data_IF_645470282196
#
_entry.id   IF_645470282196
#
_cell.length_a   1.000
_cell.length_b   1.000
_cell.length_c   1.000
_cell.angle_alpha   90.00
_cell.angle_beta   90.00
_cell.angle_gamma   90.00
#
_symmetry.space_group_name_H-M   'P 1'
#
loop_
_entity.id
_entity.type
_entity.pdbx_description
1 polymer ?
#
# COMPACT_ATOMS: atom_id res chain seq x y z
N UNK A 1 -15.94 3.16 6.28
CA UNK A 1 -15.20 1.80 6.21
C UNK A 1 -13.75 2.87 5.77
N UNK A 2 -12.53 1.96 5.70
CA UNK A 2 -11.45 2.55 5.17
C UNK A 2 -10.70 1.46 4.25
N UNK A 3 -9.83 1.57 3.20
CA UNK A 3 -8.93 0.72 2.63
C UNK A 3 -7.89 1.06 3.24
N UNK A 4 -6.85 -0.02 3.43
CA UNK A 4 -5.36 -0.18 3.49
C UNK A 4 -5.22 -0.08 2.42
N UNK A 5 -4.27 0.68 2.38
CA UNK A 5 -2.72 1.23 1.27
C UNK A 5 -1.56 0.58 1.36
N UNK A 6 -0.86 -0.71 0.57
CA UNK A 6 0.37 -1.01 0.90
C UNK A 6 0.95 -0.29 -0.30
N UNK A 7 2.48 0.09 -0.12
CA UNK A 7 3.13 0.41 -1.33
C UNK A 7 4.39 0.00 -1.40
N UNK A 8 4.98 -0.70 -2.19
CA UNK A 8 6.36 -1.23 -2.42
C UNK A 8 7.35 0.38 -2.90
N UNK A 9 8.24 0.70 -2.32
CA UNK A 9 8.87 2.33 -2.50
C UNK A 9 10.12 1.64 -2.75
N UNK A 10 10.73 2.14 -4.00
CA UNK A 10 12.38 1.95 -4.17
C UNK A 10 13.06 2.86 -3.43
N UNK A 11 13.55 2.73 -2.15
CA UNK A 11 14.13 3.74 -1.50
C UNK A 11 15.28 4.06 -2.35
N UNK A 12 16.40 3.72 -3.20
CA UNK A 12 16.88 4.40 -3.33
C UNK A 12 17.03 5.42 -4.17
N UNK A 13 15.82 5.10 -5.09
CA UNK A 13 14.97 6.80 -5.91
C UNK A 13 14.88 7.60 -5.02
N UNK A 14 13.89 7.17 -3.80
CA UNK A 14 13.12 7.50 -2.72
C UNK A 14 14.04 8.77 -2.07
N UNK A 15 14.85 8.29 -1.30
CA UNK A 15 16.53 8.98 -0.96
C UNK A 15 16.79 9.41 -2.32
N UNK A 16 16.91 9.82 -3.28
CA UNK A 16 17.97 10.61 -4.51
C UNK A 16 16.97 11.74 -4.42
N UNK A 17 15.80 11.31 -4.86
CA UNK A 17 14.77 12.54 -5.02
C UNK A 17 14.57 13.25 -3.86
N UNK A 18 14.78 12.79 -2.11
CA UNK A 18 14.60 13.35 -1.15
C UNK A 18 15.97 14.43 -1.00
N UNK A 19 16.77 14.15 -2.02
CA UNK A 19 17.84 15.08 -1.48
C UNK A 19 18.28 15.79 -3.11
N UNK A 20 17.79 15.98 -4.02
CA UNK A 20 17.54 16.63 -4.88
C UNK A 20 16.88 17.87 -4.56
N UNK A 21 17.27 19.27 -4.92
CA UNK A 21 16.94 20.48 -4.99
C UNK A 21 15.73 20.75 -5.21
N UNK A 22 14.80 21.18 -4.56
CA UNK A 22 12.83 21.51 -4.68
C UNK A 22 13.14 22.14 -6.13
N UNK A 23 13.52 22.53 -6.36
CA UNK A 23 13.76 23.27 -8.33
C UNK A 23 13.61 22.51 -9.38
N UNK A 24 14.82 21.49 -8.81
CA UNK A 24 14.74 20.61 -10.37
C UNK A 24 14.08 19.28 -9.98
N UNK A 25 13.15 19.37 -9.23
CA UNK A 25 12.20 18.16 -8.59
C UNK A 25 10.85 18.89 -9.43
N UNK A 26 10.59 20.02 -9.23
CA UNK A 26 9.47 20.69 -9.99
C UNK A 26 10.17 20.97 -11.38
N UNK A 27 11.01 21.17 -11.88
CA UNK A 27 11.26 21.62 -13.16
C UNK A 27 11.52 20.09 -13.98
N UNK A 28 11.39 19.23 -13.54
CA UNK A 28 11.20 17.69 -14.17
C UNK A 28 9.93 17.15 -13.83
N UNK A 29 9.27 17.70 -12.86
CA UNK A 29 7.56 17.66 -13.21
C UNK A 29 7.06 18.38 -13.84
N UNK A 30 7.04 19.24 -14.40
CA UNK A 30 6.54 20.46 -15.45
C UNK A 30 6.76 20.10 -16.72
N UNK A 31 7.97 19.42 -17.02
CA UNK A 31 8.60 18.97 -17.80
C UNK A 31 8.21 17.59 -18.63
N UNK A 32 7.58 16.45 -17.49
CA UNK A 32 7.39 15.50 -17.72
C UNK A 32 8.68 13.97 -17.93
N UNK A 33 9.77 15.31 -17.27
CA UNK A 33 10.98 14.25 -17.57
C UNK A 33 10.91 13.55 -15.86
N UNK A 34 10.82 13.59 -14.91
CA UNK A 34 10.94 13.01 -14.01
C UNK A 34 10.37 11.17 -14.25
N UNK A 35 9.23 11.16 -14.97
CA UNK A 35 8.81 10.05 -15.89
C UNK A 35 9.91 8.97 -15.53
N UNK A 36 10.78 9.59 -16.03
CA UNK A 36 12.08 8.62 -17.07
C UNK A 36 12.98 8.00 -15.22
N UNK A 37 12.58 8.45 -14.51
CA UNK A 37 13.38 8.02 -13.54
C UNK A 37 12.34 7.15 -12.23
N UNK A 38 11.10 6.98 -12.84
CA UNK A 38 10.09 6.59 -11.97
C UNK A 38 10.65 4.67 -12.45
N UNK A 39 10.54 3.95 -11.07
CA UNK A 39 10.68 2.43 -11.34
C UNK A 39 9.63 1.54 -12.29
N UNK A 40 10.35 0.51 -12.49
CA UNK A 40 9.38 -0.13 -13.78
C UNK A 40 8.02 -0.81 -12.86
N UNK A 41 7.04 -0.46 -13.40
CA UNK A 41 5.72 -0.93 -12.88
C UNK A 41 5.94 -2.52 -12.71
N UNK A 42 5.46 -3.32 -11.57
CA UNK A 42 4.98 -4.65 -11.68
C UNK A 42 3.29 -4.69 -12.21
N UNK A 43 3.77 -5.07 -12.66
CA UNK A 43 2.64 -5.63 -14.10
C UNK A 43 1.21 -6.24 -13.28
N UNK A 44 1.37 -6.79 -12.45
CA UNK A 44 0.41 -8.00 -11.39
C UNK A 44 -0.23 -6.90 -10.45
N UNK A 45 0.00 -5.60 -10.41
CA UNK A 45 -0.25 -4.47 -9.43
C UNK A 45 -0.27 -3.07 -10.42
N UNK A 46 -1.21 -2.31 -9.49
CA UNK A 46 -1.94 -1.43 -9.63
C UNK A 46 -0.27 0.41 -9.42
N UNK A 47 -0.77 1.35 -9.67
CA UNK A 47 -0.21 2.42 -9.01
C UNK A 47 -1.06 3.52 -9.17
N UNK A 48 -0.46 4.81 -8.21
CA UNK A 48 -0.90 5.82 -8.39
C UNK A 48 -0.38 6.71 -10.41
N UNK A 49 -1.43 6.94 -11.20
CA UNK A 49 -0.78 7.64 -12.20
C UNK A 49 0.41 8.55 -12.35
N UNK A 50 1.05 8.76 -13.45
CA UNK A 50 2.33 9.78 -12.77
C UNK A 50 1.17 11.34 -13.14
N UNK A 51 0.23 11.78 -13.73
CA UNK A 51 0.04 12.69 -13.85
C UNK A 51 -1.00 13.27 -12.81
N UNK A 52 -1.52 12.59 -11.97
CA UNK A 52 -2.10 12.62 -10.58
C UNK A 52 -1.25 13.40 -9.16
N UNK A 53 0.08 12.49 -9.55
CA UNK A 53 1.03 12.85 -8.43
C UNK A 53 1.95 13.98 -8.98
N UNK A 54 2.49 13.77 -10.02
CA UNK A 54 2.76 15.28 -10.70
C UNK A 54 2.17 16.55 -9.74
N UNK A 55 0.61 16.44 -10.85
CA UNK A 55 -0.24 17.73 -10.37
C UNK A 55 -0.42 17.66 -8.28
N UNK A 56 -0.03 16.98 -7.27
CA UNK A 56 -0.03 17.41 -6.15
C UNK A 56 1.05 17.84 -5.96
N UNK A 57 1.98 16.95 -6.41
CA UNK A 57 3.67 17.64 -5.97
C UNK A 57 3.55 19.25 -6.07
N UNK A 58 3.33 19.64 -7.41
CA UNK A 58 3.02 21.09 -7.58
C UNK A 58 1.98 21.30 -7.07
N UNK A 59 0.75 21.40 -6.84
CA UNK A 59 0.11 21.81 -5.62
C UNK A 59 0.35 22.13 -4.44
N UNK A 60 1.56 21.02 -3.79
CA UNK A 60 2.14 21.35 -2.78
C UNK A 60 2.97 22.12 -2.68
N UNK A 61 3.98 22.51 -3.69
CA UNK A 61 4.37 23.70 -3.81
C UNK A 61 4.19 25.24 -3.64
N UNK A 62 2.65 24.99 -4.77
CA UNK A 62 2.06 26.56 -4.48
C UNK A 62 1.53 26.67 -2.79
N UNK A 63 1.00 25.94 -2.08
CA UNK A 63 0.76 26.21 -1.03
C UNK A 63 1.97 26.63 -0.04
N UNK A 64 3.33 26.29 -0.62
CA UNK A 64 4.65 26.27 0.18
C UNK A 64 5.50 27.58 -0.07
N UNK A 65 5.03 28.78 -0.10
CA UNK A 65 5.52 30.14 -1.07
C UNK A 65 7.05 30.42 -0.57
N UNK A 66 7.47 30.08 0.87
CA UNK A 66 8.25 30.46 1.52
C UNK A 66 9.33 29.72 1.11
N UNK A 67 9.31 28.23 0.77
CA UNK A 67 10.49 27.14 -0.14
C UNK A 67 11.96 28.16 -0.64
N UNK A 68 12.86 27.33 -0.22
CA UNK A 68 13.97 27.88 -1.20
C UNK A 68 14.36 26.65 -1.66
N UNK A 69 13.74 27.23 -2.99
CA UNK A 69 14.00 25.98 -3.97
C UNK A 69 15.59 25.06 -4.54
N UNK A 70 16.35 26.38 -4.32
CA UNK A 70 17.86 25.42 -4.33
C UNK A 70 17.89 24.15 -3.16
N UNK A 71 17.43 24.24 -2.26
CA UNK A 71 17.53 23.21 -0.97
C UNK A 71 16.37 22.06 -1.72
N UNK A 72 17.45 21.04 -0.45
CA UNK A 72 16.42 19.57 -0.91
C UNK A 72 15.51 19.39 -0.08
N UNK A 73 14.15 18.80 0.29
CA UNK A 73 12.85 18.66 0.75
C UNK A 73 13.25 18.46 2.58
N UNK A 74 14.74 17.38 2.33
CA UNK A 74 15.52 17.44 3.76
C UNK A 74 15.81 18.75 4.27
N UNK A 75 16.44 19.57 3.84
CA UNK A 75 16.83 20.81 4.35
C UNK A 75 16.06 22.11 4.30
N UNK A 76 14.55 22.23 3.82
CA UNK A 76 13.69 22.85 4.04
C UNK A 76 13.25 23.00 4.78
N UNK A 77 12.79 24.32 5.69
CA UNK A 77 12.04 24.59 7.12
C UNK A 77 10.75 24.80 7.09
N UNK A 78 10.14 23.85 7.01
CA UNK A 78 8.55 23.43 6.69
C UNK A 78 8.29 22.49 8.29
N UNK A 79 6.78 22.92 8.69
CA UNK A 79 6.46 21.73 9.28
C UNK A 79 6.69 20.47 9.61
N UNK A 80 7.02 19.49 10.19
CA UNK A 80 6.52 18.12 10.15
C UNK A 80 5.68 17.47 9.30
N UNK A 81 4.37 18.40 9.54
CA UNK A 81 3.07 17.74 8.25
C UNK A 81 3.28 18.06 7.04
N UNK A 82 3.56 19.35 6.64
CA UNK A 82 4.30 19.24 5.16
C UNK A 82 5.01 18.79 4.39
N UNK A 83 6.71 18.00 5.19
CA UNK A 83 7.58 17.09 5.36
C UNK A 83 6.58 16.05 4.58
N UNK A 84 5.99 15.84 5.63
CA UNK A 84 5.20 14.32 6.00
C UNK A 84 4.49 13.74 4.21
N UNK A 85 3.48 15.44 4.08
CA UNK A 85 2.95 15.09 2.93
C UNK A 85 3.87 15.08 1.41
N UNK A 86 4.88 15.71 1.29
CA UNK A 86 5.74 15.62 0.03
C UNK A 86 6.56 14.30 0.50
N UNK A 87 6.90 13.93 1.56
CA UNK A 87 7.59 12.15 1.68
C UNK A 87 6.66 11.32 1.13
N UNK A 88 5.14 11.62 1.12
CA UNK A 88 4.36 10.41 0.96
C UNK A 88 4.21 10.53 -0.89
N UNK A 89 4.36 11.84 -1.30
CA UNK A 89 4.09 11.81 -2.46
C UNK A 89 5.45 11.23 -3.65
N UNK A 90 6.36 11.62 -2.79
CA UNK A 90 7.36 10.80 -3.38
C UNK A 90 7.71 9.70 -2.83
N UNK A 91 7.44 9.12 -2.05
CA UNK A 91 7.37 7.50 -1.43
C UNK A 91 6.35 7.18 -2.30
N UNK A 92 5.28 7.75 -2.91
CA UNK A 92 4.00 7.03 -3.98
C UNK A 92 4.73 7.33 -5.69
N UNK A 93 5.57 8.02 -5.74
CA UNK A 93 5.73 8.14 -7.35
C UNK A 93 7.29 7.14 -7.32
N UNK A 94 7.97 6.82 -6.04
CA UNK A 94 9.12 5.95 -6.13
C UNK A 94 8.39 4.43 -5.96
N UNK A 95 7.06 4.25 -5.98
CA UNK A 95 6.22 3.09 -6.04
C UNK A 95 6.48 2.13 -7.25
N UNK A 96 6.81 0.88 -6.80
CA UNK A 96 6.30 -0.14 -8.16
C UNK A 96 5.27 -0.71 -8.59
N UNK A 97 4.45 -0.82 -6.87
CA UNK A 97 3.12 -1.60 -6.67
C UNK A 97 2.58 -0.81 -5.98
N UNK A 98 1.26 -0.97 -5.85
CA UNK A 98 0.50 -1.01 -4.64
C UNK A 98 -0.52 -2.14 -4.87
N UNK A 99 -0.83 -2.44 -3.57
CA UNK A 99 -1.96 -3.45 -2.82
C UNK A 99 -3.03 -2.88 -1.88
N UNK A 100 -4.47 -3.08 -2.15
CA UNK A 100 -5.28 -2.31 -1.31
C UNK A 100 -6.40 -3.54 -1.11
N UNK A 101 -6.79 -3.47 0.34
CA UNK A 101 -7.71 -3.52 0.78
C UNK A 101 -8.47 -3.24 1.76
N UNK A 102 -10.17 -3.46 1.76
CA UNK A 102 -11.01 -3.28 3.40
C UNK A 102 -10.05 -3.62 4.20
N UNK A 103 -9.79 -2.61 5.47
CA UNK A 103 -9.60 -3.11 6.69
C UNK A 103 -10.08 -4.18 7.19
N UNK A 104 -11.44 -4.53 6.85
CA UNK A 104 -12.00 -5.21 7.88
C UNK A 104 -11.89 -6.38 6.90
N UNK A 105 -11.43 -6.68 6.06
CA UNK A 105 -10.89 -8.30 5.24
C UNK A 105 -9.81 -8.24 5.74
N UNK A 106 -8.81 -7.52 6.78
CA UNK A 106 -8.04 -7.76 6.97
C UNK A 106 -7.37 -8.61 8.17
N UNK A 107 -8.50 -8.85 9.08
CA UNK A 107 -8.66 -9.92 10.03
C UNK A 107 -8.78 -11.34 9.46
N UNK A 108 -9.45 -11.55 8.06
CA UNK A 108 -9.18 -12.40 7.53
C UNK A 108 -7.49 -12.86 6.83
N UNK A 109 -7.12 -12.22 6.12
CA UNK A 109 -5.92 -12.41 4.83
C UNK A 109 -4.50 -12.10 6.02
N UNK A 110 -4.67 -11.48 7.03
CA UNK A 110 -3.49 -10.85 7.82
C UNK A 110 -3.45 -11.49 9.24
N UNK A 111 -4.59 -11.77 9.85
CA UNK A 111 -4.60 -11.58 11.32
C UNK A 111 -4.16 -13.49 11.49
N UNK A 112 -4.73 -14.22 11.09
CA UNK A 112 -4.55 -15.72 11.46
C UNK A 112 -2.99 -15.98 11.22
N UNK A 113 -1.99 -15.34 10.11
CA UNK A 113 -0.81 -15.57 10.29
C UNK A 113 -0.08 -14.78 11.26
N UNK A 114 -0.25 -13.92 12.40
CA UNK A 114 0.20 -12.73 12.84
C UNK A 114 0.15 -14.10 14.82
N UNK A 115 1.34 -13.93 15.59
CA UNK A 115 1.32 -14.52 16.54
C UNK A 115 0.58 -14.33 17.51
N UNK A 116 -0.05 -12.86 17.78
CA UNK A 116 -0.79 -12.19 18.69
C UNK A 116 -2.23 -11.57 17.85
N UNK A 117 -3.08 -11.63 18.05
CA UNK A 117 -4.67 -11.51 18.10
C UNK A 117 -4.86 -10.09 17.47
N UNK A 118 -5.54 -9.02 16.67
CA UNK A 118 -5.51 -7.93 16.43
C UNK A 118 -6.68 -7.71 17.12
N UNK A 119 -6.15 -6.13 18.63
CA UNK A 119 -7.60 -5.61 18.90
C UNK A 119 -8.27 -4.45 18.11
N UNK A 120 -7.49 -4.02 17.41
CA UNK A 120 -8.13 -3.16 16.62
C UNK A 120 -7.84 -2.98 15.41
N UNK A 121 -9.08 -2.26 14.08
CA UNK A 121 -8.24 -1.74 12.81
C UNK A 121 -7.49 -1.25 12.50
N UNK A 122 -6.93 -0.39 13.83
CA UNK A 122 -5.86 0.57 13.78
C UNK A 122 -4.44 -0.25 13.57
N UNK A 123 -4.38 -1.28 14.11
CA UNK A 123 -2.86 -2.02 14.17
C UNK A 123 -1.78 -2.73 13.21
N UNK A 124 -3.56 -2.43 11.84
CA UNK A 124 -2.70 -2.43 10.33
C UNK A 124 -2.22 -1.36 9.55
N UNK A 125 -2.15 -0.23 10.64
CA UNK A 125 -1.35 1.19 10.42
C UNK A 125 -0.12 0.75 11.13
N UNK A 126 0.45 -0.15 11.84
CA UNK A 126 1.68 -0.12 12.39
C UNK A 126 2.62 -1.19 11.61
N UNK A 127 3.91 -0.44 11.37
CA UNK A 127 4.99 -1.14 10.71
C UNK A 127 5.08 -3.03 11.27
N UNK A 128 5.27 -2.54 12.31
CA UNK A 128 5.56 -4.04 12.99
C UNK A 128 4.32 -5.24 12.46
N UNK A 129 3.04 -4.71 12.52
CA UNK A 129 2.17 -5.74 11.61
C UNK A 129 2.70 -6.16 11.08
N UNK A 130 2.57 -5.71 9.91
CA UNK A 130 3.22 -6.28 8.38
C UNK A 130 4.62 -6.95 8.48
N UNK A 131 5.62 -6.50 9.20
CA UNK A 131 6.89 -7.20 9.08
C UNK A 131 6.90 -8.39 9.66
N UNK A 132 5.88 -8.93 11.14
CA UNK A 132 5.45 -10.15 11.51
C UNK A 132 4.47 -10.78 10.38
N UNK A 133 3.72 -10.07 9.61
CA UNK A 133 3.15 -10.57 8.72
C UNK A 133 3.92 -11.46 7.96
N UNK A 134 4.95 -10.54 7.14
CA UNK A 134 6.34 -10.69 6.15
C UNK A 134 6.33 -11.95 6.69
N UNK A 135 7.22 -11.86 7.65
CA UNK A 135 8.05 -12.96 8.54
C UNK A 135 7.06 -14.85 8.50
N UNK A 136 6.09 -14.27 8.89
CA UNK A 136 5.03 -15.83 8.35
C UNK A 136 5.25 -16.40 7.15
N UNK A 137 4.85 -15.42 6.35
CA UNK A 137 4.41 -15.76 5.00
C UNK A 137 6.07 -16.06 4.13
N UNK A 138 6.98 -15.63 4.40
CA UNK A 138 8.56 -15.74 4.33
C UNK A 138 8.40 -17.56 3.76
N UNK A 139 7.80 -18.57 4.91
CA UNK A 139 8.00 -19.79 5.14
C UNK A 139 6.86 -20.75 4.72
N UNK A 140 5.50 -20.05 3.80
CA UNK A 140 4.55 -20.29 3.53
C UNK A 140 4.57 -20.09 2.37
N UNK A 141 4.18 -21.44 1.10
CA UNK A 141 4.07 -21.24 0.16
C UNK A 141 2.65 -20.37 -0.59
N UNK A 142 2.36 -20.09 -1.37
CA UNK A 142 1.17 -19.18 -2.52
C UNK A 142 -0.49 -20.19 -2.06
N UNK A 143 0.01 -20.72 -2.24
CA UNK A 143 -1.40 -21.96 -2.54
C UNK A 143 -1.70 -22.34 -0.65
N UNK A 144 -1.04 -22.53 -0.26
CA UNK A 144 -0.78 -23.07 1.50
C UNK A 144 -1.65 -21.48 1.80
N UNK A 145 -1.40 -20.54 1.78
CA UNK A 145 -1.40 -19.34 2.29
C UNK A 145 -3.24 -19.17 1.80
N UNK A 146 -3.14 -19.34 0.55
CA UNK A 146 -4.64 -18.37 0.60
C UNK A 146 -5.62 -19.48 0.50
N UNK A 147 -5.60 -21.09 0.40
CA UNK A 147 -6.11 -21.79 0.85
C UNK A 147 -6.30 -22.06 2.65
N UNK A 148 -5.75 -21.43 3.56
CA UNK A 148 -5.91 -21.26 4.44
C UNK A 148 -6.29 -19.95 5.35
N UNK A 149 -6.94 -19.15 4.13
CA UNK A 149 -7.65 -17.68 4.13
C UNK A 149 -8.84 -18.55 3.82
N UNK A 150 -9.25 -18.80 3.04
CA UNK A 150 -10.20 -19.47 2.38
C UNK A 150 -11.20 -20.47 3.60
N UNK A 151 -10.35 -21.53 4.09
CA UNK A 151 -10.70 -22.40 5.27
C UNK A 151 -11.16 -21.53 6.38
N UNK A 152 -10.80 -19.92 6.74
CA UNK A 152 -10.55 -19.90 8.08
C UNK A 152 -12.10 -19.11 7.83
N UNK A 153 -12.65 -18.02 6.70
CA UNK A 153 -13.37 -17.55 6.34
C UNK A 153 -14.51 -18.71 6.57
N UNK A 154 -14.51 -19.67 5.66
CA UNK A 154 -15.58 -20.95 5.71
C UNK A 154 -16.13 -20.99 7.05
N UNK A 155 -15.23 -21.50 8.10
CA UNK A 155 -15.59 -21.60 9.41
C UNK A 155 -16.22 -20.45 10.49
N UNK A 156 -15.51 -19.59 9.68
CA UNK A 156 -16.16 -18.17 10.63
C UNK A 156 -17.89 -18.01 9.76
N UNK A 157 -17.57 -18.09 9.20
CA UNK A 157 -19.10 -18.06 8.23
C UNK A 157 -20.18 -19.22 9.01
N UNK A 158 -19.61 -20.24 8.69
CA UNK A 158 -20.30 -21.47 9.89
C UNK A 158 -20.28 -21.28 10.91
N UNK A 159 -19.46 -21.12 11.88
CA UNK A 159 -19.45 -20.27 12.93
C UNK A 159 -20.38 -19.52 13.65
N UNK A 160 -21.11 -18.24 12.61
CA UNK A 160 -22.29 -17.83 12.22
C UNK A 160 -23.72 -18.48 11.97
N UNK A 161 -24.04 -19.28 11.66
CA UNK A 161 -24.61 -20.18 11.46
C UNK A 161 -25.34 -20.03 9.72
N UNK A 162 -24.33 -19.42 9.21
CA UNK A 162 -24.92 -19.54 7.66
C UNK A 162 -24.23 -20.49 6.80
N UNK A 163 -25.54 -20.75 5.85
CA UNK A 163 -25.63 -21.64 4.39
C UNK A 163 -23.73 -21.66 4.10
N UNK A 164 -23.34 -23.31 3.53
CA UNK A 164 -22.22 -23.60 3.10
C UNK A 164 -22.78 -23.78 1.36
N UNK A 165 -23.96 -24.49 1.54
CA UNK A 165 -24.65 -24.84 0.34
C UNK A 165 -24.91 -23.65 -0.73
N UNK A 166 -24.47 -23.52 -1.98
CA UNK A 166 -23.84 -23.41 -3.08
C UNK A 166 -25.25 -22.63 -3.83
N UNK A 167 -26.02 -24.06 -3.58
CA UNK A 167 -28.15 -23.92 -3.56
C UNK A 167 -28.74 -22.69 -3.13
N UNK A 168 -28.21 -22.71 -1.91
CA UNK A 168 -28.44 -21.75 -0.77
C UNK A 168 -28.09 -20.16 -0.82
N UNK A 169 -27.18 -20.11 -1.38
CA UNK A 169 -25.75 -18.83 -1.72
C UNK A 169 -25.73 -18.61 -2.60
N UNK A 170 -26.41 -18.40 -3.73
CA UNK A 170 -25.25 -18.55 -4.82
C UNK A 170 -23.89 -17.68 -4.74
N UNK A 171 -23.49 -16.24 -3.65
CA UNK A 171 -22.70 -15.70 -3.39
C UNK A 171 -21.68 -16.16 -3.22
N UNK A 172 -21.26 -17.67 -2.39
CA UNK A 172 -20.39 -18.37 -1.94
C UNK A 172 -19.35 -18.89 -2.80
N UNK A 173 -19.41 -18.82 -3.85
CA UNK A 173 -18.71 -19.70 -4.91
C UNK A 173 -18.00 -18.67 -5.27
N UNK A 174 -18.18 -16.81 -5.80
CA UNK A 174 -17.99 -15.89 -6.23
C UNK A 174 -16.77 -15.62 -4.87
N UNK A 175 -17.54 -15.29 -3.84
CA UNK A 175 -16.89 -15.12 -2.59
C UNK A 175 -15.24 -15.23 -2.34
N UNK A 176 -15.22 -16.81 -2.08
CA UNK A 176 -14.59 -17.85 -2.31
C UNK A 176 -12.95 -16.90 -3.20
N UNK A 177 -14.00 -17.24 -4.41
CA UNK A 177 -12.81 -17.22 -5.39
C UNK A 177 -12.58 -15.36 -4.93
N UNK A 178 -13.04 -14.42 -4.59
CA UNK A 178 -12.54 -13.45 -4.40
C UNK A 178 -11.38 -13.60 -3.11
N UNK A 179 -11.82 -14.13 -2.36
CA UNK A 179 -11.02 -14.27 -0.82
C UNK A 179 -9.54 -14.56 -1.48
N UNK A 180 -9.76 -15.81 -2.36
CA UNK A 180 -8.29 -16.75 -2.85
C UNK A 180 -7.47 -15.46 -3.60
N UNK A 181 -8.02 -14.81 -4.52
CA UNK A 181 -6.84 -14.09 -5.45
C UNK A 181 -6.76 -12.85 -4.54
N UNK A 182 -7.57 -12.55 -3.86
CA UNK A 182 -6.91 -11.54 -3.26
C UNK A 182 -5.84 -11.57 -2.52
N UNK A 183 -5.85 -13.22 -1.40
CA UNK A 183 -4.64 -13.57 -0.65
C UNK A 183 -3.59 -14.16 -1.60
N UNK A 184 -3.82 -14.28 -2.69
CA UNK A 184 -2.79 -14.60 -3.77
C UNK A 184 -2.03 -13.20 -4.27
N UNK A 185 -2.61 -12.72 -4.66
CA UNK A 185 -1.94 -11.19 -4.72
C UNK A 185 -1.04 -10.75 -3.80
N UNK A 186 -1.66 -10.82 -2.27
CA UNK A 186 -1.25 -10.39 -1.53
C UNK A 186 0.15 -11.11 -0.76
N UNK A 187 0.09 -12.48 -1.45
CA UNK A 187 1.51 -12.88 -1.31
C UNK A 187 2.55 -12.74 -2.25
N UNK A 188 1.65 -12.82 -3.49
CA UNK A 188 2.93 -12.21 -4.60
C UNK A 188 3.42 -10.30 -3.79
N UNK A 189 2.73 -9.40 -3.58
CA UNK A 189 3.02 -8.67 -3.18
C UNK A 189 3.98 -8.57 -2.19
N UNK A 190 4.21 -9.62 -1.27
CA UNK A 190 4.90 -9.65 0.01
C UNK A 190 6.22 -9.97 -0.54
N UNK A 191 6.32 -10.91 -1.42
CA UNK A 191 7.84 -11.65 -2.36
C UNK A 191 8.20 -10.35 -2.77
N UNK A 192 7.30 -9.76 -3.34
CA UNK A 192 8.64 -8.49 -4.01
C UNK A 192 9.15 -7.35 -3.57
N UNK A 193 8.90 -7.50 -1.96
CA UNK A 193 8.94 -6.86 -0.72
C UNK A 193 10.53 -7.20 -0.36
N UNK A 194 10.81 -8.68 -0.86
CA UNK A 194 12.20 -9.20 -0.18
C UNK A 194 12.81 -8.61 -0.87
N UNK A 195 13.41 -7.50 -2.10
CA UNK A 195 14.61 -7.30 -2.67
C UNK A 195 15.31 -5.99 -1.87
N UNK A 196 16.50 -6.32 -2.14
CA UNK A 196 17.20 -5.04 -1.59
C UNK A 196 16.56 -3.36 -1.79
N UNK A 197 16.79 -2.70 -0.73
CA UNK A 197 16.31 -1.50 -1.18
C UNK A 197 14.68 -1.32 -1.50
N UNK A 198 14.11 -1.82 -1.15
CA UNK A 198 12.54 -1.57 -1.37
C UNK A 198 12.19 -1.73 0.08
N UNK A 199 11.06 -0.74 0.30
CA UNK A 199 10.26 -0.24 2.20
C UNK A 199 8.84 -0.67 1.62
N UNK A 200 8.55 -0.97 2.59
CA UNK A 200 6.80 -0.95 2.84
C UNK A 200 6.28 0.43 3.16
N UNK A 201 5.55 1.60 2.55
CA UNK A 201 4.53 2.27 3.12
C UNK A 201 3.21 1.86 3.27
N UNK A 202 2.82 2.21 4.63
CA UNK A 202 1.24 2.06 4.45
C UNK A 202 0.49 3.02 4.93
N UNK A 203 -0.78 3.39 4.57
CA UNK A 203 -1.22 4.10 4.66
C UNK A 203 -3.01 3.32 4.77
N UNK A 204 -3.97 4.59 5.25
CA UNK A 204 -5.14 4.23 5.04
C UNK A 204 -6.17 5.34 4.68
N UNK A 205 -7.17 5.11 3.62
CA UNK A 205 -7.96 6.11 3.01
C UNK A 205 -9.13 5.78 3.39
N UNK A 206 -9.93 6.92 3.92
CA UNK A 206 -11.38 6.59 4.25
C UNK A 206 -12.26 6.93 2.88
N UNK A 207 -13.07 5.81 2.50
CA UNK A 207 -14.12 6.06 0.83
C UNK A 207 -14.92 7.60 1.46
N UNK A 208 -14.93 8.22 1.07
CA UNK A 208 -16.00 9.85 1.38
C UNK A 208 -16.90 9.29 1.46
N UNK A 209 -17.73 9.79 2.20
CA UNK A 209 -19.45 9.32 2.82
C UNK A 209 -19.80 10.12 1.66
N UNK A 210 -20.53 9.31 0.33
CA UNK A 210 -21.54 9.94 0.01
C UNK A 210 -23.11 10.11 0.58
N UNK A 211 -22.80 11.85 0.72
CA UNK A 211 -23.89 12.72 1.78
C UNK A 211 -24.83 12.69 0.28
#
# INVERSE_FOLDING_TARGET
>A
MADVILNLVDMSLFEELSLMPVQDILDEVENQTLRIKRPELDQGFHRDFEVDLEGDILEWSDRNPLLDLSKSIMEQKISSDERAKIGILLAKWCSKSEWRCWEARLFLYVEPSLPESIDGSDEFLEFSTWNSFANTLSSTDKKSYSESVVLDWMKRRENLGETMDPSDDPRILPTMEAHKSASESLHIFFNNLRSEKISLLVGREYLESNL
#
